data_IF_480922107303
#
_entry.id   IF_480922107303
#
_cell.length_a   1.000
_cell.length_b   1.000
_cell.length_c   1.000
_cell.angle_alpha   90.00
_cell.angle_beta   90.00
_cell.angle_gamma   90.00
#
_symmetry.space_group_name_H-M   'P 1'
#
loop_
_entity.id
_entity.type
_entity.pdbx_description
1 polymer ?
#
# COMPACT_ATOMS: atom_id res chain seq x y z
N UNK A 1 18.24 7.40 -20.97
CA UNK A 1 16.89 7.67 -21.08
C UNK A 1 16.67 9.30 -20.59
N UNK A 2 15.84 10.57 -21.67
CA UNK A 2 15.51 11.24 -21.05
C UNK A 2 13.96 11.65 -21.47
N UNK A 3 13.45 12.39 -20.68
CA UNK A 3 11.75 12.51 -20.89
C UNK A 3 11.63 14.12 -21.06
N UNK A 4 11.34 14.91 -22.15
CA UNK A 4 11.06 16.33 -21.95
C UNK A 4 9.57 16.99 -21.99
N UNK A 5 9.57 18.17 -21.97
CA UNK A 5 8.42 18.33 -22.12
C UNK A 5 7.30 17.86 -20.76
N UNK A 6 7.54 17.43 -19.89
CA UNK A 6 6.30 16.71 -18.84
C UNK A 6 6.07 18.31 -17.91
N UNK A 7 5.26 17.95 -17.32
CA UNK A 7 4.63 18.55 -16.36
C UNK A 7 5.21 17.37 -15.26
N UNK A 8 6.33 17.92 -14.69
CA UNK A 8 7.18 17.03 -13.48
C UNK A 8 6.34 16.70 -12.29
N UNK A 9 5.91 16.24 -11.43
CA UNK A 9 5.42 16.34 -9.82
C UNK A 9 7.33 16.06 -8.86
N UNK A 10 7.53 17.35 -8.32
CA UNK A 10 8.45 17.63 -8.00
C UNK A 10 8.62 17.48 -6.59
N UNK A 11 9.66 17.20 -5.87
CA UNK A 11 9.97 16.94 -4.50
C UNK A 11 9.45 18.21 -3.57
N UNK A 12 9.01 19.36 -4.27
CA UNK A 12 8.01 20.34 -3.33
C UNK A 12 6.93 20.35 -3.66
N UNK A 13 6.16 19.31 -4.15
CA UNK A 13 4.58 18.69 -4.07
C UNK A 13 3.67 19.74 -4.92
N UNK A 14 4.64 20.01 -6.19
CA UNK A 14 3.94 20.91 -7.13
C UNK A 14 4.42 20.48 -8.84
N UNK A 15 3.77 20.84 -9.13
CA UNK A 15 4.22 20.24 -11.25
C UNK A 15 4.74 21.32 -12.02
N UNK A 16 6.09 20.97 -12.02
CA UNK A 16 6.65 22.27 -13.08
C UNK A 16 6.43 21.84 -14.42
N UNK A 17 6.97 22.57 -15.29
CA UNK A 17 7.78 22.33 -16.75
C UNK A 17 9.03 21.92 -16.52
N UNK A 18 9.56 20.60 -17.08
CA UNK A 18 10.87 20.20 -17.01
C UNK A 18 10.83 18.93 -17.75
N UNK A 19 12.53 18.16 -17.78
CA UNK A 19 12.91 16.97 -18.24
C UNK A 19 13.26 16.30 -17.40
N UNK A 20 13.52 15.10 -17.37
CA UNK A 20 13.63 14.05 -16.65
C UNK A 20 15.18 13.56 -17.01
N UNK A 21 16.42 12.71 -16.56
CA UNK A 21 17.17 12.60 -17.22
C UNK A 21 17.53 11.24 -16.63
N UNK A 22 17.38 9.52 -17.09
CA UNK A 22 17.62 8.97 -16.36
C UNK A 22 19.07 8.21 -16.98
N UNK A 23 19.84 8.16 -16.25
CA UNK A 23 20.97 7.02 -16.35
C UNK A 23 21.17 5.91 -15.48
N UNK A 24 21.51 4.79 -16.23
CA UNK A 24 22.05 3.81 -15.00
C UNK A 24 20.81 3.12 -14.43
N UNK A 25 19.51 3.20 -14.78
CA UNK A 25 18.22 3.07 -13.73
C UNK A 25 18.24 4.08 -13.14
N UNK A 26 18.86 5.36 -12.46
CA UNK A 26 18.62 6.53 -11.36
C UNK A 26 18.53 7.71 -12.70
N UNK A 27 17.81 8.34 -11.19
CA UNK A 27 17.67 10.02 -12.09
C UNK A 27 18.47 11.27 -11.85
N UNK A 28 19.23 11.22 -12.90
CA UNK A 28 20.35 11.98 -12.58
C UNK A 28 20.01 13.80 -12.90
N UNK A 29 21.09 14.65 -12.06
CA UNK A 29 21.02 16.58 -12.33
C UNK A 29 20.93 16.64 -14.21
N UNK A 30 19.67 17.59 -14.17
CA UNK A 30 19.52 18.01 -15.44
C UNK A 30 21.08 17.70 -16.79
N UNK A 31 21.40 16.87 -17.65
CA UNK A 31 22.51 17.38 -18.70
C UNK A 31 21.80 17.04 -19.75
N UNK A 32 22.51 17.62 -20.97
CA UNK A 32 22.33 17.20 -22.41
C UNK A 32 22.41 15.89 -22.97
N UNK A 33 21.46 15.97 -23.86
CA UNK A 33 21.44 14.46 -24.77
C UNK A 33 22.74 13.48 -24.91
N UNK A 34 23.23 12.34 -24.73
CA UNK A 34 24.41 11.48 -25.21
C UNK A 34 23.98 10.91 -26.74
N UNK A 35 24.59 10.67 -27.32
CA UNK A 35 24.78 10.19 -28.04
C UNK A 35 24.06 8.73 -28.34
N UNK A 36 23.05 8.53 -29.00
CA UNK A 36 22.61 6.91 -28.89
C UNK A 36 21.43 7.13 -27.48
N UNK A 37 21.60 8.37 -26.62
CA UNK A 37 20.20 8.48 -25.84
C UNK A 37 18.53 8.61 -26.31
N UNK A 38 18.30 7.54 -25.77
CA UNK A 38 16.62 7.60 -25.92
C UNK A 38 15.91 8.88 -25.66
N UNK A 39 14.81 9.50 -26.51
CA UNK A 39 14.67 11.02 -25.79
C UNK A 39 13.47 10.67 -26.26
N UNK A 40 12.34 10.89 -25.23
CA UNK A 40 11.19 10.94 -25.29
C UNK A 40 10.23 11.88 -25.00
N UNK A 41 9.53 12.55 -26.32
CA UNK A 41 8.95 13.96 -26.22
C UNK A 41 7.54 13.82 -25.13
N UNK A 42 7.43 14.30 -23.81
CA UNK A 42 6.08 14.00 -23.05
C UNK A 42 5.26 15.07 -23.56
N UNK A 43 4.95 16.05 -24.17
CA UNK A 43 4.20 16.53 -24.90
C UNK A 43 3.00 17.47 -23.92
N UNK A 44 3.43 17.92 -22.80
CA UNK A 44 2.65 18.13 -22.09
C UNK A 44 1.97 16.98 -20.85
N UNK A 45 2.30 16.24 -20.58
CA UNK A 45 1.81 15.33 -19.98
C UNK A 45 2.04 15.06 -18.28
N UNK A 46 1.81 14.62 -17.66
CA UNK A 46 2.24 14.59 -15.92
C UNK A 46 3.31 13.32 -16.18
N UNK A 47 4.47 13.78 -15.37
CA UNK A 47 5.38 12.95 -14.98
C UNK A 47 5.48 12.82 -13.37
N UNK A 48 4.66 11.74 -12.99
CA UNK A 48 4.16 11.55 -11.60
C UNK A 48 5.56 10.15 -11.29
N UNK A 49 5.93 10.48 -10.18
CA UNK A 49 6.59 8.81 -9.79
C UNK A 49 5.96 7.36 -9.79
N UNK A 50 6.88 6.56 -9.68
CA UNK A 50 6.17 5.14 -9.66
C UNK A 50 5.88 5.22 -8.06
N UNK A 51 4.65 4.51 -7.80
CA UNK A 51 4.14 4.28 -7.15
C UNK A 51 4.05 3.14 -6.34
N UNK A 52 3.71 3.14 -5.28
CA UNK A 52 4.44 2.68 -3.96
C UNK A 52 2.84 2.07 -3.24
N UNK A 53 2.40 0.41 -3.28
CA UNK A 53 1.69 0.01 -2.63
C UNK A 53 2.34 -1.02 -1.29
N UNK A 54 1.60 -0.34 -0.17
CA UNK A 54 1.98 -1.36 0.83
C UNK A 54 0.93 -1.93 1.51
N UNK A 55 -0.11 -2.03 0.95
CA UNK A 55 -1.36 -3.02 1.65
C UNK A 55 -1.97 -3.55 0.31
N UNK A 56 -1.78 -4.90 -0.04
CA UNK A 56 -2.76 -5.47 -1.21
C UNK A 56 -2.21 -6.81 -1.04
N UNK A 57 -3.20 -7.81 -1.44
CA UNK A 57 -3.59 -9.25 -1.45
C UNK A 57 -2.91 -10.15 -2.31
N UNK A 58 -3.67 -9.57 -3.66
CA UNK A 58 -3.88 -9.93 -4.45
C UNK A 58 -4.30 -9.30 -6.43
N UNK A 59 -3.90 -9.73 -7.03
CA UNK A 59 -4.32 -9.90 -8.66
C UNK A 59 -4.52 -10.60 -9.15
N UNK A 60 -4.94 -10.75 -10.49
CA UNK A 60 -4.71 -11.34 -11.83
C UNK A 60 -5.00 -13.31 -10.97
N UNK A 61 -6.10 -13.71 -10.65
CA UNK A 61 -6.52 -14.92 -9.71
C UNK A 61 -5.00 -15.31 -9.09
N UNK A 62 -4.03 -14.56 -8.80
CA UNK A 62 -3.14 -14.54 -7.91
C UNK A 62 -3.54 -14.11 -6.13
N UNK A 63 -3.00 -15.07 -5.20
CA UNK A 63 -2.49 -14.41 -3.87
C UNK A 63 -1.24 -14.13 -3.49
N UNK A 64 -0.83 -13.42 -3.04
CA UNK A 64 0.57 -13.21 -2.27
C UNK A 64 0.68 -14.78 -1.21
N UNK A 65 -0.32 -15.02 -0.47
CA UNK A 65 -0.32 -15.97 0.52
C UNK A 65 -0.35 -17.17 -0.07
N UNK A 66 -0.63 -17.39 -2.17
CA UNK A 66 -0.42 -18.53 -2.12
C UNK A 66 0.90 -19.25 -1.85
N UNK A 67 2.17 -18.39 -1.16
CA UNK A 67 3.08 -18.56 -1.13
C UNK A 67 4.18 -19.24 -2.34
N UNK A 68 4.14 -19.02 -3.38
CA UNK A 68 4.79 -19.42 -4.31
C UNK A 68 5.56 -17.93 -5.34
N UNK A 69 6.81 -18.37 -5.81
CA UNK A 69 7.69 -16.92 -6.99
C UNK A 69 6.85 -17.24 -8.11
N UNK A 70 5.65 -17.88 -8.53
CA UNK A 70 4.89 -17.46 -9.67
C UNK A 70 4.01 -16.54 -9.26
N UNK A 71 3.53 -16.53 -8.29
CA UNK A 71 2.09 -15.91 -7.88
C UNK A 71 2.96 -14.29 -7.89
N UNK A 72 3.88 -13.82 -7.11
CA UNK A 72 4.54 -13.09 -6.48
C UNK A 72 4.81 -12.22 -8.04
N UNK A 73 5.26 -13.14 -8.87
CA UNK A 73 6.04 -12.55 -10.13
C UNK A 73 4.58 -12.13 -10.67
N UNK A 74 3.67 -12.74 -11.14
CA UNK A 74 2.24 -11.99 -11.54
C UNK A 74 1.85 -10.83 -10.68
N UNK A 75 1.88 -10.82 -9.42
CA UNK A 75 1.74 -9.54 -8.85
C UNK A 75 2.51 -8.45 -9.25
N UNK A 76 3.55 -8.72 -9.14
CA UNK A 76 4.77 -7.62 -9.47
C UNK A 76 4.42 -7.10 -11.20
N UNK A 77 4.28 -8.38 -12.09
CA UNK A 77 4.02 -8.00 -13.33
C UNK A 77 2.68 -7.12 -13.71
N UNK A 78 1.64 -7.24 -12.96
CA UNK A 78 0.13 -6.91 -13.13
C UNK A 78 0.98 -5.05 -12.94
N UNK A 79 0.95 -5.27 -11.21
CA UNK A 79 1.13 -3.58 -10.25
C UNK A 79 2.37 -2.81 -11.45
N UNK A 80 3.11 -3.38 -12.10
CA UNK A 80 4.05 -2.38 -12.41
C UNK A 80 3.29 -2.35 -14.03
N UNK A 81 2.13 -2.79 -14.66
CA UNK A 81 1.74 -2.33 -15.71
C UNK A 81 0.80 -1.50 -15.29
N UNK A 82 0.35 -1.04 -14.02
CA UNK A 82 -0.26 -0.37 -13.77
C UNK A 82 0.40 1.06 -12.83
N UNK A 83 1.73 1.01 -13.22
CA UNK A 83 2.85 2.26 -12.76
C UNK A 83 2.68 2.12 -11.06
N UNK A 84 2.51 0.95 -10.37
CA UNK A 84 3.03 0.53 -9.01
C UNK A 84 4.46 -0.37 -9.18
N UNK A 85 5.35 0.68 -8.61
CA UNK A 85 6.88 0.08 -9.15
C UNK A 85 7.61 -0.54 -7.87
N UNK A 86 7.19 -0.17 -6.82
CA UNK A 86 7.42 -0.90 -5.28
C UNK A 86 6.61 -1.51 -4.80
N UNK A 87 6.73 -2.89 -4.09
CA UNK A 87 5.12 -3.71 -3.92
C UNK A 87 5.41 -3.39 -2.35
N UNK A 88 4.80 -3.79 -1.77
CA UNK A 88 5.08 -4.36 0.27
C UNK A 88 3.74 -5.18 -0.16
N UNK A 89 3.42 -6.38 -0.91
CA UNK A 89 1.74 -6.89 -0.65
C UNK A 89 1.84 -7.42 0.86
N UNK A 90 0.53 -7.43 1.46
CA UNK A 90 -0.01 -8.03 2.68
C UNK A 90 -0.60 -9.56 2.76
N UNK A 91 -0.09 -10.05 4.09
CA UNK A 91 -0.53 -11.58 4.21
C UNK A 91 -1.68 -11.30 4.61
N UNK A 92 -2.15 -12.97 4.94
CA UNK A 92 -4.02 -12.78 5.51
C UNK A 92 -3.74 -13.20 7.09
N UNK A 93 -4.45 -13.92 7.63
CA UNK A 93 -4.35 -14.32 8.81
C UNK A 93 -4.28 -16.29 8.55
N UNK A 94 -3.46 -16.90 8.55
CA UNK A 94 -2.92 -18.05 8.66
C UNK A 94 -2.45 -18.62 9.91
N UNK A 95 -2.07 -20.11 9.62
CA UNK A 95 -0.97 -20.87 10.13
C UNK A 95 0.02 -20.15 9.80
N UNK A 96 1.32 -20.52 11.06
CA UNK A 96 2.61 -19.68 10.76
C UNK A 96 3.01 -20.79 10.12
N UNK A 97 2.82 -22.25 9.68
CA UNK A 97 3.05 -23.41 8.48
C UNK A 97 2.89 -22.61 7.22
N UNK A 98 1.80 -22.11 7.07
CA UNK A 98 0.93 -21.49 5.42
C UNK A 98 2.12 -19.96 5.71
N UNK A 99 1.90 -19.18 6.92
CA UNK A 99 2.64 -17.99 6.63
C UNK A 99 4.17 -18.20 6.55
N UNK A 100 4.67 -19.41 6.60
CA UNK A 100 6.15 -19.77 7.04
C UNK A 100 6.83 -20.03 5.12
N UNK A 101 5.55 -20.47 4.48
CA UNK A 101 5.65 -20.59 3.05
C UNK A 101 5.63 -19.23 2.35
N UNK A 102 4.72 -18.31 2.80
CA UNK A 102 5.22 -17.02 2.43
C UNK A 102 5.84 -16.44 2.50
N UNK A 103 7.06 -16.42 3.15
CA UNK A 103 7.82 -15.68 4.08
C UNK A 103 9.50 -16.35 2.90
N UNK A 104 9.32 -17.79 3.18
CA UNK A 104 10.18 -17.95 2.14
C UNK A 104 10.13 -17.61 0.89
N UNK A 105 9.06 -17.87 -0.03
CA UNK A 105 8.95 -17.78 -1.32
C UNK A 105 9.21 -16.00 -1.73
N UNK A 106 8.49 -15.15 -0.65
CA UNK A 106 9.36 -13.89 -0.57
C UNK A 106 10.61 -13.40 -0.52
N UNK A 107 11.10 -14.23 0.36
CA UNK A 107 12.81 -14.19 0.62
C UNK A 107 13.31 -14.97 -0.55
N UNK A 108 13.35 -15.97 -1.42
CA UNK A 108 13.60 -15.96 -3.38
C UNK A 108 13.96 -15.73 -3.89
N UNK A 109 12.41 -14.76 -3.80
CA UNK A 109 12.20 -13.85 -4.93
C UNK A 109 12.91 -12.83 -5.40
N UNK A 110 13.13 -12.62 -6.79
CA UNK A 110 14.17 -11.88 -6.95
C UNK A 110 13.92 -10.68 -8.01
N UNK A 111 13.56 -9.92 -7.72
CA UNK A 111 13.51 -8.12 -8.03
C UNK A 111 14.40 -8.06 -9.49
N UNK A 112 13.41 -7.36 -10.99
CA UNK A 112 14.23 -7.95 -12.11
C UNK A 112 13.32 -7.33 -13.36
N UNK A 113 12.03 -8.07 -12.97
CA UNK A 113 10.72 -7.43 -13.90
C UNK A 113 9.71 -7.24 -12.74
N UNK A 114 8.97 -6.84 -13.82
CA UNK A 114 7.65 -6.46 -12.70
C UNK A 114 7.72 -5.07 -11.58
N UNK A 115 6.79 -4.58 -10.75
CA UNK A 115 7.37 -4.18 -9.43
C UNK A 115 8.34 -5.26 -8.62
N UNK A 116 9.30 -4.14 -8.31
CA UNK A 116 10.49 -4.49 -7.46
C UNK A 116 9.50 -4.89 -5.87
N UNK A 117 9.54 -6.31 -5.17
CA UNK A 117 9.02 -6.53 -3.82
C UNK A 117 9.94 -6.19 -2.71
N UNK A 118 9.76 -4.71 -2.26
CA UNK A 118 10.40 -4.27 -1.11
C UNK A 118 10.30 -4.57 0.07
N UNK A 119 9.40 -5.39 0.58
CA UNK A 119 8.82 -5.47 1.60
C UNK A 119 7.30 -6.37 1.81
N UNK A 120 7.11 -6.91 2.96
CA UNK A 120 5.79 -7.47 3.38
C UNK A 120 4.95 -6.99 4.17
N UNK A 121 3.90 -7.13 4.17
CA UNK A 121 2.87 -6.25 5.30
C UNK A 121 2.18 -7.29 6.05
N UNK A 122 2.65 -7.56 7.10
CA UNK A 122 2.09 -8.96 8.13
C UNK A 122 0.97 -8.39 8.55
N UNK A 123 -0.35 -8.44 8.04
CA UNK A 123 -1.68 -8.53 7.74
C UNK A 123 -2.10 -9.39 9.27
N UNK A 124 -2.54 -9.77 10.18
CA UNK A 124 -2.80 -10.49 11.08
C UNK A 124 -1.52 -11.77 11.46
N UNK A 125 -1.68 -12.40 12.02
CA UNK A 125 -2.60 -13.01 12.72
C UNK A 125 -3.09 -12.60 14.03
N UNK A 126 -2.55 -11.15 14.53
CA UNK A 126 -2.54 -10.95 15.82
C UNK A 126 -3.56 -10.21 16.23
N UNK A 127 -4.76 -9.94 15.64
CA UNK A 127 -5.53 -8.94 15.08
C UNK A 127 -6.73 -9.62 16.27
N UNK A 128 -8.22 -8.21 16.52
CA UNK A 128 -9.15 -9.01 17.04
C UNK A 128 -10.00 -9.90 16.73
N UNK A 129 -10.48 -10.68 17.34
CA UNK A 129 -11.52 -11.42 17.13
C UNK A 129 -13.04 -11.28 16.97
N UNK A 130 -13.59 -10.06 17.73
CA UNK A 130 -14.57 -9.37 17.38
C UNK A 130 -14.48 -8.00 16.24
N UNK A 131 -13.34 -8.22 15.36
CA UNK A 131 -12.92 -6.84 14.36
C UNK A 131 -12.36 -7.90 13.10
N UNK A 132 -12.90 -8.78 12.91
CA UNK A 132 -12.03 -10.03 12.18
C UNK A 132 -12.40 -9.40 10.53
N UNK A 133 -13.20 -8.68 9.83
CA UNK A 133 -13.76 -8.89 8.90
C UNK A 133 -13.78 -9.96 7.44
N UNK A 134 -12.99 -9.60 6.85
CA UNK A 134 -12.04 -10.80 5.96
C UNK A 134 -11.45 -11.80 5.76
N UNK A 135 -10.94 -11.65 6.97
CA UNK A 135 -9.77 -12.42 7.76
C UNK A 135 -10.19 -14.04 8.27
N UNK A 136 -10.05 -14.74 7.98
CA UNK A 136 -10.19 -16.17 9.10
C UNK A 136 -9.70 -16.48 10.59
N UNK A 137 -11.00 -16.34 11.06
CA UNK A 137 -11.36 -16.77 12.52
C UNK A 137 -10.36 -17.96 13.26
N UNK A 138 -10.08 -18.74 12.01
CA UNK A 138 -10.04 -20.14 12.89
C UNK A 138 -8.55 -20.11 13.18
N UNK A 139 -7.08 -19.19 12.39
CA UNK A 139 -6.02 -18.29 12.58
C UNK A 139 -5.54 -17.67 13.84
N UNK A 140 -6.48 -17.07 14.15
CA UNK A 140 -6.40 -16.05 14.93
C UNK A 140 -4.81 -16.28 16.13
N UNK A 141 -4.10 -15.71 16.15
CA UNK A 141 -3.42 -15.40 17.59
C UNK A 141 -2.77 -14.89 18.38
N UNK A 142 -2.70 -14.49 19.80
CA UNK A 142 -2.45 -13.65 20.51
C UNK A 142 -1.14 -13.08 20.16
N UNK A 143 -0.64 -11.34 20.16
CA UNK A 143 0.63 -11.13 20.18
C UNK A 143 1.74 -11.82 20.37
N UNK A 144 2.45 -12.33 19.30
CA UNK A 144 3.89 -13.51 19.76
C UNK A 144 5.31 -12.76 19.27
N UNK A 145 6.15 -12.49 19.84
CA UNK A 145 7.73 -11.74 19.43
C UNK A 145 7.98 -12.82 18.81
N UNK A 146 8.03 -13.88 19.66
CA UNK A 146 8.74 -15.23 19.06
C UNK A 146 8.70 -15.43 17.62
N UNK A 147 6.81 -16.18 17.45
CA UNK A 147 6.67 -16.19 16.11
C UNK A 147 7.14 -15.15 14.99
N UNK A 148 6.65 -13.47 15.46
CA UNK A 148 7.38 -12.38 14.17
C UNK A 148 8.53 -12.76 13.79
N UNK A 149 9.74 -13.06 15.01
CA UNK A 149 10.81 -13.07 14.73
C UNK A 149 11.05 -14.76 14.17
N UNK A 150 10.78 -15.27 14.25
CA UNK A 150 10.62 -16.30 13.43
C UNK A 150 10.49 -15.82 11.85
N UNK A 151 9.45 -15.52 11.81
CA UNK A 151 8.84 -15.34 10.15
C UNK A 151 9.53 -14.12 9.57
N UNK A 152 9.94 -13.24 10.28
CA UNK A 152 11.06 -11.88 10.21
C UNK A 152 12.11 -12.62 9.66
N UNK A 153 12.74 -13.74 10.18
CA UNK A 153 14.09 -14.25 10.15
C UNK A 153 13.97 -14.96 8.43
N UNK A 154 12.40 -16.24 8.35
CA UNK A 154 12.23 -16.37 7.52
C UNK A 154 12.20 -15.53 6.09
N UNK A 155 11.29 -14.36 5.81
CA UNK A 155 11.56 -13.43 5.37
C UNK A 155 12.92 -12.55 4.76
N UNK A 156 13.86 -13.22 5.42
CA UNK A 156 15.16 -12.26 5.21
C UNK A 156 14.89 -10.52 5.56
N UNK A 157 14.84 -10.44 6.50
CA UNK A 157 14.24 -8.92 7.19
C UNK A 157 12.94 -7.85 6.06
N UNK A 158 11.87 -9.12 5.35
CA UNK A 158 11.45 -8.43 4.21
C UNK A 158 10.03 -7.38 5.20
N UNK A 159 9.63 -8.12 6.43
CA UNK A 159 8.39 -7.97 7.35
C UNK A 159 9.10 -6.22 7.43
N UNK A 160 8.28 -5.50 6.81
CA UNK A 160 8.67 -4.20 7.19
C UNK A 160 7.47 -3.11 8.05
N UNK A 161 6.15 -3.88 8.00
CA UNK A 161 4.71 -3.37 8.89
C UNK A 161 4.23 -4.98 9.26
N UNK A 162 3.80 -4.23 10.20
CA UNK A 162 3.01 -5.77 11.36
C UNK A 162 1.60 -5.16 12.16
N UNK A 163 0.61 -5.38 11.85
CA UNK A 163 -0.60 -4.90 11.46
C UNK A 163 -1.15 -5.64 13.31
N UNK A 164 -1.53 -4.93 14.30
CA UNK A 164 -1.91 -5.72 15.35
C UNK A 164 -3.37 -5.07 16.27
N UNK A 165 -3.97 -5.45 17.01
CA UNK A 165 -5.37 -5.13 17.52
C UNK A 165 -4.81 -5.38 19.14
N UNK A 166 -4.83 -3.62 19.35
CA UNK A 166 -3.64 -3.19 20.84
C UNK A 166 -4.06 -3.50 21.90
N UNK A 167 -6.11 -3.88 22.12
CA UNK A 167 -6.67 -4.65 23.02
C UNK A 167 -6.54 -6.07 23.55
N UNK A 168 -5.41 -6.51 22.45
CA UNK A 168 -5.65 -8.04 22.48
C UNK A 168 -4.32 -8.12 23.70
N UNK A 169 -4.35 -9.47 24.55
CA UNK A 169 -3.34 -9.65 25.43
C UNK A 169 -1.85 -9.89 24.88
N UNK A 170 -1.24 -8.51 25.33
CA UNK A 170 0.30 -8.90 24.89
C UNK A 170 0.83 -8.17 24.03
N UNK A 171 -0.42 -7.03 23.36
CA UNK A 171 -0.06 -6.35 22.36
C UNK A 171 0.29 -5.18 22.54
N UNK A 172 0.40 -4.66 23.48
CA UNK A 172 1.26 -3.24 24.28
C UNK A 172 3.03 -3.72 24.17
N UNK A 173 2.77 -4.66 24.66
CA UNK A 173 4.52 -5.11 25.13
C UNK A 173 5.09 -5.45 23.65
N UNK A 174 4.27 -6.45 23.06
CA UNK A 174 4.81 -6.71 21.36
C UNK A 174 4.95 -5.16 21.04
N UNK A 175 4.26 -4.13 20.91
CA UNK A 175 4.59 -2.87 20.49
C UNK A 175 5.62 -2.38 20.57
N UNK A 176 5.91 -2.41 22.23
CA UNK A 176 6.98 -1.80 22.30
C UNK A 176 8.22 -2.76 21.91
N UNK A 177 8.47 -3.81 22.27
CA UNK A 177 9.61 -4.55 21.88
C UNK A 177 9.69 -4.50 20.29
N UNK A 178 8.75 -4.63 19.42
CA UNK A 178 9.17 -4.05 18.26
C UNK A 178 9.19 -2.39 17.38
N UNK A 179 9.12 -1.80 18.58
CA UNK A 179 9.65 -0.48 18.78
C UNK A 179 11.05 -0.35 17.75
N UNK A 180 11.09 0.53 16.60
CA UNK A 180 11.88 0.97 15.84
C UNK A 180 12.68 -0.23 14.77
N UNK A 181 12.18 -1.51 15.15
CA UNK A 181 12.52 -2.69 14.09
C UNK A 181 11.78 -3.07 12.88
N UNK A 182 10.40 -2.81 13.41
CA UNK A 182 9.24 -2.92 12.12
C UNK A 182 8.20 -1.52 12.28
N UNK A 183 7.31 -1.27 11.51
CA UNK A 183 6.55 -0.18 11.58
C UNK A 183 5.54 -0.99 12.57
N UNK A 184 4.87 -0.72 13.23
CA UNK A 184 3.62 -1.37 14.27
C UNK A 184 2.78 -0.32 13.53
N UNK A 185 1.23 -0.83 13.23
CA UNK A 185 -0.31 -0.79 12.14
C UNK A 185 -1.37 -1.34 13.35
N UNK A 186 -1.92 -0.31 13.78
CA UNK A 186 -2.96 -0.77 14.65
C UNK A 186 -4.10 -1.03 13.34
N UNK A 187 -4.67 -2.52 13.87
CA UNK A 187 -5.35 -2.90 12.18
C UNK A 187 -6.72 -3.99 12.92
N UNK A 188 -8.02 -3.84 12.45
CA UNK A 188 -8.83 -5.07 12.87
C UNK A 188 -9.14 -5.20 14.45
N UNK A 189 -9.37 -3.54 14.85
CA UNK A 189 -9.84 -3.67 16.12
C UNK A 189 -10.98 -3.01 17.26
N UNK A 190 -11.28 -3.34 17.86
CA UNK A 190 -12.02 -3.12 18.89
C UNK A 190 -11.48 -2.04 20.16
N UNK A 191 -10.56 -1.46 19.71
CA UNK A 191 -9.49 -0.75 20.40
C UNK A 191 -10.96 0.64 20.69
N UNK A 192 -10.70 1.22 22.15
CA UNK A 192 -10.99 2.43 22.87
C UNK A 192 -9.80 3.56 22.09
N UNK A 193 -10.33 4.42 22.17
CA UNK A 193 -9.18 5.58 22.64
C UNK A 193 -7.63 6.01 23.76
N UNK A 194 -8.71 5.40 24.73
CA UNK A 194 -7.20 5.56 25.35
C UNK A 194 -5.89 4.44 25.46
N UNK A 195 -6.49 2.93 25.43
CA UNK A 195 -6.18 2.21 24.70
C UNK A 195 -5.21 2.12 23.15
N UNK A 196 -5.62 2.90 22.50
CA UNK A 196 -5.20 3.27 21.23
C UNK A 196 -4.02 4.30 21.81
N UNK A 197 -4.56 5.81 22.37
CA UNK A 197 -3.57 6.06 22.83
C UNK A 197 -2.01 5.05 23.30
N UNK A 198 -2.27 4.97 24.62
CA UNK A 198 -1.26 3.68 25.34
C UNK A 198 -0.51 3.07 24.13
N UNK A 199 -1.02 2.93 22.61
CA UNK A 199 -0.51 1.76 21.84
C UNK A 199 0.61 2.56 20.92
N UNK A 200 0.07 3.87 20.57
CA UNK A 200 0.52 4.94 19.82
C UNK A 200 1.67 5.37 20.89
N UNK A 201 1.92 5.43 22.31
CA UNK A 201 3.04 5.81 23.46
C UNK A 201 4.08 5.19 23.08
N UNK A 202 3.36 3.89 23.52
CA UNK A 202 4.03 2.48 23.02
C UNK A 202 5.15 2.33 21.90
N UNK A 203 4.76 2.71 20.82
CA UNK A 203 5.78 2.94 19.41
C UNK A 203 4.42 2.28 17.88
N UNK A 204 3.26 2.31 18.56
CA UNK A 204 3.00 2.10 16.97
C UNK A 204 2.69 3.53 16.19
N UNK A 205 2.62 3.74 14.85
CA UNK A 205 2.86 5.02 14.33
C UNK A 205 2.12 4.76 12.89
N UNK A 206 1.01 4.07 12.71
CA UNK A 206 0.30 3.76 11.88
C UNK A 206 -1.19 3.01 12.25
N UNK A 207 -1.77 2.79 11.06
CA UNK A 207 -3.21 2.86 11.09
C UNK A 207 -3.98 1.88 9.35
N UNK A 208 -3.92 0.82 9.41
CA UNK A 208 -4.43 -0.08 8.47
C UNK A 208 -5.51 0.64 8.33
N UNK A 209 -5.74 0.61 6.96
CA UNK A 209 -7.55 0.82 6.34
C UNK A 209 -8.32 1.85 7.01
N UNK A 210 -7.90 2.51 7.22
CA UNK A 210 -8.36 3.55 8.41
C UNK A 210 -10.01 3.50 8.24
N UNK A 211 -11.07 3.30 9.12
CA UNK A 211 -12.33 3.28 9.39
C UNK A 211 -12.89 1.69 8.86
N UNK A 212 -12.53 0.98 8.34
CA UNK A 212 -12.89 -0.24 8.71
C UNK A 212 -12.10 -1.48 8.98
N UNK A 213 -13.18 -2.32 9.73
CA UNK A 213 -12.81 -3.16 10.73
C UNK A 213 -12.09 -2.59 12.05
N UNK A 214 -12.95 -1.09 12.73
CA UNK A 214 -12.59 -0.91 13.67
C UNK A 214 -13.94 0.61 14.15
N UNK A 215 -14.11 0.72 15.13
CA UNK A 215 -14.66 1.33 16.06
C UNK A 215 -14.95 2.91 14.97
N UNK A 216 -16.18 3.52 14.31
CA UNK A 216 -15.97 4.87 14.30
C UNK A 216 -15.82 5.94 15.12
N UNK A 217 -15.74 7.15 14.67
CA UNK A 217 -16.07 8.76 15.45
C UNK A 217 -17.07 8.66 16.22
N UNK A 218 -17.38 8.42 17.37
CA UNK A 218 -18.32 9.08 18.02
C UNK A 218 -17.96 10.27 19.01
N UNK A 219 -19.01 11.42 19.51
CA UNK A 219 -18.86 12.73 20.00
C UNK A 219 -18.54 11.70 21.89
N UNK A 220 -18.46 10.93 22.17
CA UNK A 220 -18.19 10.34 23.83
C UNK A 220 -18.10 8.73 23.72
N UNK A 221 -17.02 8.91 22.58
CA UNK A 221 -16.27 7.40 21.85
C UNK A 221 -16.22 7.83 20.74
N UNK A 222 -14.37 8.74 20.77
CA UNK A 222 -13.73 9.13 20.03
C UNK A 222 -12.95 8.10 19.22
N UNK A 223 -12.71 6.77 19.71
CA UNK A 223 -12.17 5.51 19.31
C UNK A 223 -10.71 5.49 18.78
N UNK A 224 -10.14 4.95 18.02
CA UNK A 224 -8.58 4.76 17.28
C UNK A 224 -8.25 5.97 16.80
N UNK A 225 -9.34 6.47 15.83
CA UNK A 225 -9.32 7.10 14.76
C UNK A 225 -8.85 8.95 14.79
N UNK A 226 -9.07 9.28 16.11
CA UNK A 226 -9.08 10.40 17.06
C UNK A 226 -7.32 10.15 17.63
N UNK A 227 -7.63 9.16 18.17
CA UNK A 227 -6.15 8.61 18.82
C UNK A 227 -4.94 8.78 17.79
N UNK A 228 -5.33 8.31 16.74
CA UNK A 228 -4.39 8.19 15.56
C UNK A 228 -3.72 9.47 15.46
N UNK A 229 -5.01 10.50 15.18
CA UNK A 229 -4.94 12.12 14.50
C UNK A 229 -3.96 12.87 15.46
N UNK A 230 -4.26 12.64 17.12
CA UNK A 230 -3.18 13.23 18.16
C UNK A 230 -2.26 12.96 18.39
N UNK A 231 -1.72 11.56 17.72
CA UNK A 231 -0.24 11.55 17.82
C UNK A 231 0.29 11.64 16.50
N UNK A 232 -0.45 12.04 15.48
CA UNK A 232 0.15 12.03 14.18
C UNK A 232 0.55 10.85 13.52
N UNK A 233 -0.05 9.97 13.78
CA UNK A 233 -0.04 8.75 12.78
C UNK A 233 -0.27 8.50 11.93
N UNK A 234 0.28 7.66 10.57
CA UNK A 234 0.13 6.93 9.38
C UNK A 234 -0.76 6.86 8.87
N UNK A 235 -2.26 7.04 8.26
CA UNK A 235 -3.16 6.36 8.10
C UNK A 235 -3.03 5.89 6.80
N UNK A 236 -3.89 4.50 6.22
CA UNK A 236 -4.31 4.18 5.00
C UNK A 236 -5.68 4.35 4.50
N UNK A 237 -5.81 5.07 3.22
CA UNK A 237 -7.40 5.12 3.09
C UNK A 237 -7.11 3.93 1.38
N UNK A 238 -8.63 3.35 1.33
CA UNK A 238 -8.47 2.61 -0.03
C UNK A 238 -10.04 3.75 -0.54
N UNK A 239 -9.48 4.31 -1.48
CA UNK A 239 -10.16 5.82 -2.18
C UNK A 239 -10.88 4.82 -3.72
N UNK A 240 -11.86 3.22 -3.37
CA UNK A 240 -12.36 2.63 -4.49
C UNK A 240 -13.63 3.40 -4.77
N UNK A 241 -13.97 4.18 -4.00
CA UNK A 241 -15.82 4.45 -4.11
C UNK A 241 -16.41 3.54 -3.51
N UNK A 242 -15.68 2.29 -2.69
CA UNK A 242 -16.65 1.49 -2.00
C UNK A 242 -16.35 1.25 -0.79
N UNK A 243 -15.06 1.38 -0.20
CA UNK A 243 -15.14 1.53 1.31
C UNK A 243 -15.01 2.47 1.66
N UNK A 244 -14.86 3.85 1.24
CA UNK A 244 -14.88 5.47 2.15
C UNK A 244 -16.09 5.79 1.08
N UNK A 245 -16.77 6.89 2.22
CA UNK A 245 -17.83 7.36 1.07
C UNK A 245 -16.37 9.09 1.43
N UNK A 246 -16.80 9.63 -0.68
CA UNK A 246 -16.38 10.69 -0.32
C UNK A 246 -15.55 11.96 0.09
N UNK A 247 -17.09 12.79 1.10
CA UNK A 247 -16.61 13.56 2.05
C UNK A 247 -15.95 12.94 3.51
N UNK A 248 -15.68 12.06 3.23
CA UNK A 248 -14.89 10.58 4.72
C UNK A 248 -13.57 11.36 4.03
N UNK A 249 -12.73 10.75 2.91
CA UNK A 249 -11.83 10.19 2.33
C UNK A 249 -10.84 12.43 2.23
N UNK A 250 -12.45 13.58 2.10
CA UNK A 250 -11.98 14.72 2.05
C UNK A 250 -11.43 15.64 3.35
N UNK A 251 -12.33 14.46 4.57
CA UNK A 251 -12.18 15.10 6.16
C UNK A 251 -10.53 14.12 6.51
N UNK A 252 -10.24 13.17 6.19
CA UNK A 252 -9.02 12.42 6.60
C UNK A 252 -8.36 13.41 6.04
N UNK A 253 -8.08 13.71 4.77
CA UNK A 253 -7.26 14.71 4.53
C UNK A 253 -6.63 15.75 5.02
N UNK A 254 -8.11 16.70 5.31
CA UNK A 254 -7.65 17.74 6.22
C UNK A 254 -7.21 17.65 7.79
N UNK A 255 -7.97 16.20 8.53
CA UNK A 255 -8.04 15.94 9.77
C UNK A 255 -6.50 15.58 10.20
N UNK A 256 -5.66 14.74 9.15
CA UNK A 256 -4.25 14.09 9.71
C UNK A 256 -3.10 14.77 8.76
N UNK A 257 -3.64 15.81 7.68
CA UNK A 257 -2.52 16.55 6.80
C UNK A 257 -1.94 15.62 5.39
N UNK A 258 -1.64 16.43 4.55
CA UNK A 258 -1.26 15.24 3.20
C UNK A 258 0.39 14.74 4.00
N UNK A 259 0.67 14.72 4.63
CA UNK A 259 1.90 14.04 5.62
C UNK A 259 1.93 12.57 6.01
N UNK A 260 0.27 12.11 6.66
CA UNK A 260 0.19 11.13 7.10
C UNK A 260 -0.58 10.53 6.97
N UNK A 261 -1.11 10.38 5.38
CA UNK A 261 -2.47 10.02 5.20
C UNK A 261 -1.79 9.13 3.54
N UNK A 262 -1.76 7.73 3.52
CA UNK A 262 -1.43 6.97 2.69
C UNK A 262 -2.64 6.31 1.74
N UNK A 263 -2.49 5.89 0.66
CA UNK A 263 -3.41 4.99 -0.25
C UNK A 263 -2.51 4.17 -0.17
N UNK A 264 -3.82 3.50 -0.58
CA UNK A 264 -3.15 2.02 -0.37
C UNK A 264 -4.74 1.19 -1.76
N UNK A 265 -4.49 0.03 -2.54
CA UNK A 265 -5.56 -0.71 -2.94
C UNK A 265 -6.41 -1.22 -2.19
N UNK A 266 -5.80 -2.27 -1.24
CA UNK A 266 -6.46 -3.57 -0.58
C UNK A 266 -6.96 -4.33 -1.51
N UNK A 267 -6.34 -4.81 -2.91
CA UNK A 267 -6.79 -5.80 -3.78
C UNK A 267 -6.76 -6.68 -3.38
N UNK A 268 -7.83 -7.73 -3.82
CA UNK A 268 -7.60 -8.85 -3.49
C UNK A 268 -7.46 -9.64 -5.31
N UNK A 269 -7.02 -10.93 -5.25
CA UNK A 269 -6.85 -11.77 -6.30
C UNK A 269 -7.99 -11.51 -7.77
N UNK A 270 -9.05 -10.81 -7.45
CA UNK A 270 -9.93 -10.48 -8.38
C UNK A 270 -9.49 -9.33 -9.49
N UNK A 271 -9.01 -8.59 -8.77
CA UNK A 271 -8.64 -7.24 -8.93
C UNK A 271 -7.83 -7.50 -10.74
N UNK A 272 -8.09 -6.80 -11.56
CA UNK A 272 -7.34 -7.08 -13.01
C UNK A 272 -8.44 -8.51 -13.65
N UNK A 273 -9.35 -8.81 -12.99
CA UNK A 273 -10.32 -10.15 -13.67
C UNK A 273 -12.01 -9.55 -14.13
N UNK A 274 -12.79 -9.98 -14.69
CA UNK A 274 -13.86 -9.83 -14.46
C UNK A 274 -14.90 -9.90 -13.51
N UNK A 275 -16.01 -9.90 -13.15
CA UNK A 275 -17.02 -10.36 -12.33
C UNK A 275 -17.00 -11.74 -11.95
N UNK A 276 -17.23 -12.11 -10.63
CA UNK A 276 -17.22 -13.83 -10.31
C UNK A 276 -17.08 -14.24 -9.09
N UNK A 277 -17.09 -15.63 -9.07
CA UNK A 277 -16.02 -16.22 -7.70
C UNK A 277 -14.70 -16.50 -7.37
N UNK A 278 -14.30 -15.86 -6.33
CA UNK A 278 -13.15 -15.93 -5.99
C UNK A 278 -12.26 -16.20 -4.71
N UNK A 279 -11.44 -16.08 -4.09
CA UNK A 279 -11.28 -16.24 -2.81
C UNK A 279 -10.40 -15.66 -1.75
N UNK A 280 -10.15 -15.14 -0.68
CA UNK A 280 -9.45 -14.21 0.12
C UNK A 280 -9.54 -14.82 1.23
N UNK A 281 -8.26 -15.36 1.63
CA UNK A 281 -7.64 -15.95 2.73
C UNK A 281 -8.56 -16.94 3.37
N UNK A 282 -9.04 -18.02 2.18
CA UNK A 282 -9.33 -19.16 2.26
C UNK A 282 -10.89 -18.87 2.16
N UNK A 283 -11.75 -18.13 2.44
CA UNK A 283 -13.08 -17.59 2.56
C UNK A 283 -13.22 -17.22 0.94
N UNK A 284 -14.90 -17.63 0.51
CA UNK A 284 -15.34 -17.92 -0.53
C UNK A 284 -15.42 -15.75 -1.00
N UNK A 285 -15.31 -15.56 -1.76
CA UNK A 285 -15.94 -14.01 -2.42
C UNK A 285 -16.27 -14.08 -3.36
N UNK A 286 -17.43 -12.97 -3.84
CA UNK A 286 -18.65 -12.68 -4.68
C UNK A 286 -17.93 -11.46 -5.12
N UNK A 287 -17.42 -11.20 -6.34
CA UNK A 287 -16.77 -9.85 -7.21
C UNK A 287 -18.27 -9.60 -7.84
N UNK A 288 -18.43 -8.07 -7.83
CA UNK A 288 -20.04 -7.69 -8.62
C UNK A 288 -19.34 -6.23 -9.14
N UNK A 289 -19.80 -5.82 -9.90
CA UNK A 289 -18.55 -4.71 -10.27
C UNK A 289 -17.41 -4.26 -9.69
N UNK A 290 -17.57 -2.80 -8.78
CA UNK A 290 -16.49 -2.51 -8.25
C UNK A 290 -16.20 -3.51 -6.89
N UNK A 291 -17.41 -4.01 -6.19
CA UNK A 291 -17.58 -4.42 -5.01
C UNK A 291 -17.27 -6.44 -4.58
N UNK A 292 -16.21 -6.29 -3.90
CA UNK A 292 -16.18 -7.46 -3.58
C UNK A 292 -16.50 -7.78 -2.40
N UNK A 293 -17.29 -9.21 -2.03
CA UNK A 293 -18.06 -8.82 -0.66
C UNK A 293 -17.97 -11.34 0.01
N UNK A 294 -17.90 -11.26 1.18
CA UNK A 294 -17.86 -12.79 1.51
C UNK A 294 -18.53 -13.44 1.20
N UNK A 295 -19.02 -14.05 0.03
CA UNK A 295 -19.91 -14.89 -0.27
C UNK A 295 -21.14 -15.55 0.44
N UNK A 296 -20.79 -15.80 2.10
CA UNK A 296 -21.77 -16.36 2.82
C UNK A 296 -22.60 -14.87 3.80
N UNK A 297 -21.55 -13.89 3.88
CA UNK A 297 -21.68 -12.66 4.54
C UNK A 297 -21.89 -11.71 3.54
N UNK A 298 -22.77 -11.41 2.85
CA UNK A 298 -23.01 -9.82 1.40
C UNK A 298 -22.49 -8.96 2.14
N UNK A 299 -22.99 -8.39 3.42
CA UNK A 299 -22.49 -7.20 4.21
C UNK A 299 -21.24 -7.13 4.01
N UNK A 300 -20.94 -8.00 4.20
CA UNK A 300 -18.63 -7.83 4.88
C UNK A 300 -18.29 -7.53 3.57
N UNK A 301 -17.45 -6.97 3.30
CA UNK A 301 -16.31 -6.25 2.06
C UNK A 301 -15.36 -6.95 2.83
N UNK A 302 -14.87 -7.48 1.19
CA UNK A 302 -13.36 -8.88 1.32
C UNK A 302 -12.64 -7.89 0.43
N UNK A 303 -11.45 -7.10 0.91
CA UNK A 303 -10.65 -6.51 0.38
C UNK A 303 -11.67 -5.51 -0.88
N UNK A 304 -10.68 -5.15 -1.87
CA UNK A 304 -11.13 -4.43 -3.13
C UNK A 304 -10.48 -5.47 -4.43
N UNK A 305 -11.65 -4.69 -5.63
CA UNK A 305 -11.16 -5.15 -7.29
C UNK A 305 -10.34 -3.92 -7.68
N UNK A 306 -9.25 -3.05 -7.09
CA UNK A 306 -9.18 -1.87 -7.51
C UNK A 306 -7.98 -1.45 -7.76
N UNK A 307 -6.95 -1.54 -8.73
CA UNK A 307 -5.51 -1.10 -8.14
C UNK A 307 -5.31 0.03 -7.13
N UNK A 308 -4.04 0.12 -7.39
CA UNK A 308 -3.65 1.60 -6.67
C UNK A 308 -3.51 2.75 -7.47
N UNK A 309 -3.47 2.37 -8.12
CA UNK A 309 -3.43 3.50 -9.53
C UNK A 309 -4.87 4.52 -9.59
N UNK A 310 -5.89 3.30 -9.57
CA UNK A 310 -7.54 3.66 -10.30
C UNK A 310 -7.69 4.24 -8.54
N UNK A 311 -7.45 3.84 -7.56
CA UNK A 311 -7.69 4.36 -6.61
C UNK A 311 -6.93 6.05 -6.15
N UNK A 312 -5.86 6.11 -6.61
CA UNK A 312 -5.36 7.50 -6.80
C UNK A 312 -6.14 8.23 -7.53
N UNK A 313 -6.32 7.76 -8.73
CA UNK A 313 -7.15 8.49 -9.78
C UNK A 313 -8.52 8.75 -9.40
N UNK A 314 -9.53 8.02 -8.77
CA UNK A 314 -10.62 8.17 -8.23
C UNK A 314 -10.63 9.26 -7.23
N UNK A 315 -9.72 9.19 -6.29
CA UNK A 315 -9.33 9.97 -5.19
C UNK A 315 -9.62 11.71 -5.69
N UNK A 316 -8.65 11.90 -6.98
CA UNK A 316 -8.73 13.00 -7.25
C UNK A 316 -9.62 13.27 -8.21
N UNK A 317 -10.17 12.44 -9.46
CA UNK A 317 -11.33 12.93 -10.22
C UNK A 317 -12.85 12.77 -9.49
N UNK A 318 -13.15 11.85 -8.80
CA UNK A 318 -14.56 11.77 -8.44
C UNK A 318 -14.70 11.89 -6.92
N UNK A 319 -13.54 12.03 -6.10
CA UNK A 319 -13.77 12.31 -4.56
C UNK A 319 -12.97 13.65 -4.12
N UNK A 320 -12.89 14.23 -4.83
CA UNK A 320 -11.93 15.84 -4.86
C UNK A 320 -10.66 16.04 -4.03
N UNK A 321 -9.89 15.53 -3.87
CA UNK A 321 -8.38 15.67 -3.36
C UNK A 321 -7.66 15.87 -4.42
N UNK A 322 -7.32 17.21 -3.92
CA UNK A 322 -6.16 17.64 -4.98
C UNK A 322 -4.81 16.59 -5.42
N UNK A 323 -4.57 16.82 -6.81
CA UNK A 323 -3.87 15.56 -7.51
C UNK A 323 -2.02 15.41 -6.57
N UNK A 324 -1.54 16.47 -5.98
CA UNK A 324 -0.39 16.78 -6.06
C UNK A 324 -0.36 15.99 -4.00
N UNK A 325 -1.75 15.91 -3.70
CA UNK A 325 -1.82 15.35 -2.52
C UNK A 325 -1.58 13.74 -2.67
N UNK A 326 -2.78 13.46 -3.53
CA UNK A 326 -2.87 12.10 -3.63
C UNK A 326 -1.81 11.64 -4.53
N UNK A 327 -1.11 11.79 -5.11
CA UNK A 327 0.03 11.71 -5.81
C UNK A 327 1.64 11.18 -4.75
N UNK A 328 1.29 12.21 -4.22
CA UNK A 328 2.37 12.26 -2.52
C UNK A 328 1.73 10.98 -1.77
N UNK A 329 0.36 11.02 -1.74
CA UNK A 329 -0.27 9.72 -0.53
C UNK A 329 -0.23 8.47 -1.26
N UNK A 330 0.01 8.04 -2.84
CA UNK A 330 0.36 7.31 -3.16
C UNK A 330 1.98 6.76 -3.81
N UNK A 331 2.74 7.54 -3.64
CA UNK A 331 4.30 7.86 -3.89
C UNK A 331 5.16 7.89 -2.71
N UNK A 332 5.24 8.64 -2.20
CA UNK A 332 6.21 9.59 -1.28
C UNK A 332 6.02 9.27 0.17
N UNK A 333 4.82 9.27 0.29
CA UNK A 333 4.37 8.35 2.09
C UNK A 333 4.68 6.97 1.93
N UNK A 334 4.57 6.18 1.49
CA UNK A 334 4.12 5.15 1.51
C UNK A 334 5.50 4.37 1.54
N UNK A 335 6.52 5.11 0.68
CA UNK A 335 7.53 4.73 0.49
C UNK A 335 8.42 5.23 1.85
N UNK A 336 8.49 6.72 2.43
CA UNK A 336 8.98 6.48 3.47
C UNK A 336 8.75 6.13 4.58
N UNK A 337 7.06 5.72 5.04
CA UNK A 337 6.36 4.61 5.36
C UNK A 337 7.00 3.39 6.23
N UNK A 338 8.11 2.38 4.66
CA UNK A 338 8.51 1.39 5.20
C UNK A 338 10.06 1.93 4.69
N UNK A 339 10.34 2.58 4.63
CA UNK A 339 12.13 3.02 4.66
C UNK A 339 12.73 3.22 3.54
N UNK A 340 11.62 2.47 1.80
CA UNK A 340 12.50 2.44 1.31
C UNK A 340 12.47 3.83 0.03
N UNK A 341 11.94 4.89 1.14
CA UNK A 341 11.99 6.47 0.08
C UNK A 341 13.40 7.00 -0.34
N UNK A 342 14.63 6.22 -0.11
CA UNK A 342 15.85 6.35 -0.68
C UNK A 342 16.03 6.10 -2.14
N UNK A 343 15.08 5.14 -2.53
CA UNK A 343 15.32 4.32 -4.29
C UNK A 343 13.86 5.06 -4.66
N UNK A 344 12.37 4.45 -3.92
CA UNK A 344 11.82 5.17 -4.70
C UNK A 344 10.52 6.03 -4.14
N UNK A 345 9.33 6.41 -5.00
CA UNK A 345 8.44 7.53 -4.40
C UNK A 345 8.36 9.03 -4.70
N UNK A 346 9.45 9.03 -5.43
CA UNK A 346 10.11 10.72 -5.62
C UNK A 346 10.90 10.89 -6.71
N UNK A 347 10.65 12.39 -7.54
CA UNK A 347 11.32 12.27 -8.80
C UNK A 347 12.36 12.83 -8.14
N UNK A 348 13.72 12.65 -8.13
CA UNK A 348 14.96 13.18 -7.41
C UNK A 348 15.91 12.30 -7.48
N UNK A 349 17.12 13.24 -8.10
CA UNK A 349 18.35 13.06 -8.45
C UNK A 349 18.86 12.19 -7.35
N UNK A 350 19.21 10.72 -8.27
CA UNK A 350 19.30 9.54 -7.40
C UNK A 350 18.59 8.32 -7.01
N UNK A 351 17.51 8.42 -6.44
CA UNK A 351 16.64 7.92 -6.97
C UNK A 351 16.07 6.89 -8.27
N UNK A 352 15.89 5.72 -8.53
CA UNK A 352 15.19 4.98 -9.04
C UNK A 352 14.75 5.55 -10.43
N UNK A 353 14.82 5.73 -11.97
CA UNK A 353 14.27 6.44 -12.52
C UNK A 353 12.66 5.49 -13.19
N UNK A 354 11.73 5.81 -12.07
CA UNK A 354 10.25 5.18 -12.01
C UNK A 354 9.43 6.29 -12.40
N UNK A 355 9.09 6.07 -13.55
CA UNK A 355 8.23 7.63 -13.87
C UNK A 355 6.57 6.80 -14.80
N UNK A 356 5.65 7.15 -14.55
CA UNK A 356 4.17 7.66 -14.79
C UNK A 356 4.16 8.44 -15.50
N UNK A 357 3.91 8.38 -16.85
CA UNK A 357 3.12 9.63 -18.25
C UNK A 357 1.84 9.72 -18.04
N UNK A 358 1.35 9.63 -17.74
CA UNK A 358 -0.56 10.49 -17.96
C UNK A 358 -1.04 11.56 -18.47
N UNK A 359 -1.92 11.70 -18.97
CA UNK A 359 -3.27 12.85 -19.39
C UNK A 359 -3.38 13.29 -18.15
N UNK A 360 -4.13 14.80 -18.74
CA UNK A 360 -4.80 15.34 -17.92
C UNK A 360 -6.06 14.47 -17.09
N UNK A 361 -6.68 14.03 -17.59
CA UNK A 361 -7.79 12.38 -17.14
C UNK A 361 -7.09 11.67 -16.23
N UNK A 362 -5.88 11.50 -15.82
CA UNK A 362 -4.85 10.60 -15.87
C UNK A 362 -5.21 9.32 -16.32
N UNK A 363 -5.32 9.47 -17.78
CA UNK A 363 -4.95 8.25 -18.08
C UNK A 363 -3.70 7.87 -18.57
N UNK A 364 -3.43 6.37 -18.13
CA UNK A 364 -1.59 6.17 -18.12
C UNK A 364 -1.34 5.96 -19.45
N UNK A 365 -0.29 6.37 -19.66
CA UNK A 365 0.08 6.39 -21.60
C UNK A 365 1.76 5.81 -21.53
N UNK A 366 2.38 5.79 -20.13
CA UNK A 366 3.76 5.30 -20.61
C UNK A 366 3.94 5.01 -18.73
N UNK A 367 4.86 3.61 -18.62
CA UNK A 367 4.95 3.48 -17.59
C UNK A 367 6.94 3.27 -17.73
N UNK A 368 7.62 4.37 -17.13
CA UNK A 368 9.02 4.11 -17.20
C UNK A 368 9.44 3.27 -16.07
N UNK A 369 10.30 2.02 -15.79
CA UNK A 369 10.79 1.46 -14.79
C UNK A 369 12.49 1.26 -15.15
N UNK A 370 12.92 2.39 -14.17
CA UNK A 370 14.74 2.35 -14.11
C UNK A 370 14.89 2.52 -15.38
N UNK A 371 14.67 3.59 -16.31
CA UNK A 371 14.70 3.95 -17.29
C UNK A 371 14.21 3.42 -18.68
N UNK A 372 13.92 1.85 -18.49
CA UNK A 372 13.15 1.40 -19.76
C UNK A 372 11.63 1.66 -19.61
N UNK A 373 11.22 1.97 -20.70
CA UNK A 373 9.75 2.03 -20.96
C UNK A 373 9.03 0.07 -20.79
N UNK A 374 8.00 0.11 -19.86
CA UNK A 374 7.06 -1.18 -20.19
C UNK A 374 6.05 -1.13 -20.69
N UNK A 375 5.32 0.25 -20.60
CA UNK A 375 3.93 0.26 -20.92
C UNK A 375 4.21 1.24 -22.34
#
# INVERSE_FOLDING_TARGET
>A
MIIQNALVYTPRHTFEKGSIVIREGRIVPFAAPEEGEEVLDAQGLYALPGLVDIHFHGAMGKDFCDGKEEAIQTLADFEASKGVLAICPATMTFSEEILNGVMDAAAAHKNGKGADLVGINMEGPFISPHKVGAQNPEYLHKADMEMFRRLQKRANGLIKLVDIAPEEPGALEFIKECHGEVRVSLAHTCTDYDTAIAAFDAGATHMTHLYNAMPGITHRAPGPIIAAMERGAEVELITDNVHIHPAVVRFTFKAFGDDHVILVADSMMACGLPDGQYSLGGQAVTVEGPRATLTEQPGTIAGSATCLYDCMKRAVLEMGVPLESAVRAASENPAKSIGVDNDYGSIAAGRYGNIILADQELNLKAVIQKGTRIV
#
